data_IF_503505296288
#
_entry.id   IF_503505296288
#
_cell.length_a   1.000
_cell.length_b   1.000
_cell.length_c   1.000
_cell.angle_alpha   90.00
_cell.angle_beta   90.00
_cell.angle_gamma   90.00
#
_symmetry.space_group_name_H-M   'P 1'
#
loop_
_entity.id
_entity.type
_entity.pdbx_description
1 polymer ?
#
# COMPACT_ATOMS: atom_id res chain seq x y z
N UNK A 1 -5.17 18.11 9.47
CA UNK A 1 -6.00 16.58 8.75
C UNK A 1 -5.84 16.36 7.18
N UNK A 2 -6.62 17.57 6.57
CA UNK A 2 -6.47 17.33 4.54
C UNK A 2 -5.29 16.97 4.40
N UNK A 3 -4.12 17.42 4.65
CA UNK A 3 -2.80 16.45 4.09
C UNK A 3 -2.10 15.09 4.82
N UNK A 4 -2.93 14.64 5.70
CA UNK A 4 -2.44 13.10 6.07
C UNK A 4 -3.92 12.35 5.01
N UNK A 5 -4.94 12.84 4.57
CA UNK A 5 -5.68 12.16 4.02
C UNK A 5 -5.14 12.04 2.47
N UNK A 6 -4.43 13.36 2.25
CA UNK A 6 -4.03 13.26 0.95
C UNK A 6 -2.41 12.16 0.70
N UNK A 7 -1.78 12.12 1.95
CA UNK A 7 -0.55 11.19 1.85
C UNK A 7 -1.07 9.82 1.54
N UNK A 8 -2.41 9.62 2.70
CA UNK A 8 -2.98 8.64 3.04
C UNK A 8 -3.37 7.90 1.41
N UNK A 9 -4.17 8.54 0.46
CA UNK A 9 -4.55 7.99 -0.96
C UNK A 9 -3.28 8.13 -1.75
N UNK A 10 -2.41 8.86 -1.80
CA UNK A 10 -1.42 8.45 -2.36
C UNK A 10 -0.38 7.05 -2.09
N UNK A 11 -0.38 6.59 -0.84
CA UNK A 11 -0.07 5.47 -0.50
C UNK A 11 -1.19 4.15 -0.90
N UNK A 12 -2.35 4.75 -0.83
CA UNK A 12 -3.16 3.67 -1.41
C UNK A 12 -3.16 3.20 -3.28
N UNK A 13 -2.78 4.44 -3.81
CA UNK A 13 -2.26 4.59 -5.11
C UNK A 13 -1.47 4.03 -5.82
N UNK A 14 -0.43 4.06 -4.74
CA UNK A 14 1.26 2.79 -4.91
C UNK A 14 1.45 1.81 -5.04
N UNK A 15 0.10 1.42 -3.61
CA UNK A 15 0.06 -0.14 -3.02
C UNK A 15 -0.73 -0.85 -4.28
N UNK A 16 -2.08 -0.09 -4.51
CA UNK A 16 -3.12 -0.84 -6.22
C UNK A 16 -2.22 -0.93 -7.10
N UNK A 17 -1.25 0.17 -7.17
CA UNK A 17 -0.59 0.09 -8.65
C UNK A 17 0.15 -0.83 -8.37
N UNK A 18 0.84 -1.53 -7.49
CA UNK A 18 2.25 -2.51 -7.40
C UNK A 18 1.24 -3.94 -7.86
N UNK A 19 0.22 -4.03 -7.16
CA UNK A 19 -0.43 -5.52 -7.13
C UNK A 19 -0.97 -5.41 -8.23
N UNK A 20 -2.15 -4.79 -9.06
CA UNK A 20 -3.15 -4.60 -9.64
C UNK A 20 -2.33 -5.06 -10.80
N UNK A 21 -1.26 -4.87 -11.32
CA UNK A 21 -0.49 -5.19 -12.78
C UNK A 21 -0.42 -6.83 -12.47
N UNK A 22 0.25 -6.95 -11.35
CA UNK A 22 0.99 -8.37 -11.14
C UNK A 22 -0.11 -9.31 -11.11
N UNK A 23 -1.36 -8.68 -10.11
CA UNK A 23 -1.98 -9.94 -10.51
C UNK A 23 -3.33 -10.10 -11.71
N UNK A 24 -3.31 -9.02 -12.41
CA UNK A 24 -3.84 -9.35 -13.66
C UNK A 24 -3.03 -9.84 -14.61
N UNK A 25 -1.45 -10.21 -14.56
CA UNK A 25 -0.44 -10.67 -15.69
C UNK A 25 -0.94 -12.24 -15.03
N UNK A 26 -0.72 -12.38 -13.90
CA UNK A 26 -1.69 -13.93 -13.51
C UNK A 26 -2.64 -14.35 -13.36
N UNK A 27 -3.38 -13.49 -13.61
CA UNK A 27 -4.38 -13.94 -14.19
C UNK A 27 -4.86 -14.60 -15.95
N UNK A 28 -3.62 -13.36 -16.66
CA UNK A 28 -4.19 -13.04 -18.18
C UNK A 28 -2.95 -14.24 -18.73
N UNK A 29 -1.45 -14.50 -18.14
CA UNK A 29 -1.10 -15.50 -18.03
C UNK A 29 -1.45 -16.90 -17.28
N UNK A 30 -1.77 -17.59 -17.65
CA UNK A 30 -2.03 -18.87 -16.47
C UNK A 30 -0.92 -19.63 -16.01
N UNK A 31 0.35 -18.76 -16.07
CA UNK A 31 1.76 -19.67 -15.69
C UNK A 31 1.94 -18.16 -14.89
N UNK A 32 1.54 -18.52 -13.15
CA UNK A 32 2.26 -17.65 -11.92
C UNK A 32 3.46 -17.64 -11.96
N UNK A 33 4.24 -17.65 -12.64
CA UNK A 33 5.90 -18.20 -12.58
C UNK A 33 6.49 -16.44 -12.49
N UNK A 34 6.19 -16.14 -11.29
CA UNK A 34 7.21 -14.40 -10.33
C UNK A 34 8.66 -15.05 -10.68
N UNK A 35 9.08 -14.21 -11.11
CA UNK A 35 10.93 -14.33 -10.32
C UNK A 35 10.57 -14.26 -8.92
N UNK A 36 11.25 -15.37 -8.05
CA UNK A 36 11.69 -15.13 -6.15
C UNK A 36 12.27 -13.70 -6.39
N UNK A 37 12.90 -12.51 -6.79
CA UNK A 37 13.00 -11.26 -6.69
C UNK A 37 12.03 -10.25 -6.77
N UNK A 38 11.11 -10.80 -7.76
CA UNK A 38 9.65 -9.65 -8.25
C UNK A 38 9.11 -9.93 -7.04
N UNK A 39 8.66 -11.28 -6.24
CA UNK A 39 8.18 -11.49 -5.32
C UNK A 39 8.48 -10.86 -3.65
N UNK A 40 9.90 -10.82 -3.68
CA UNK A 40 10.04 -10.43 -2.69
C UNK A 40 10.09 -8.50 -2.73
N UNK A 41 10.04 -7.90 -3.93
CA UNK A 41 9.74 -6.65 -3.84
C UNK A 41 8.71 -6.31 -3.44
N UNK A 42 7.47 -7.07 -4.48
CA UNK A 42 6.09 -6.74 -4.16
C UNK A 42 5.59 -6.81 -2.62
N UNK A 43 6.52 -8.27 -1.90
CA UNK A 43 6.00 -8.07 -0.21
C UNK A 43 6.48 -6.79 0.43
N UNK A 44 8.06 -6.50 -0.10
CA UNK A 44 8.34 -5.41 0.76
C UNK A 44 7.63 -4.19 0.62
N UNK A 45 6.96 -3.58 -0.87
CA UNK A 45 6.49 -3.16 -0.89
C UNK A 45 5.16 -3.11 -0.37
N UNK A 46 4.45 -3.73 -0.30
CA UNK A 46 3.11 -4.26 0.72
C UNK A 46 3.19 -4.09 2.18
N UNK A 47 4.40 -4.82 2.78
CA UNK A 47 4.43 -4.33 3.90
C UNK A 47 5.39 -2.89 4.35
N UNK A 48 5.56 -2.39 3.51
CA UNK A 48 6.12 -1.16 3.66
C UNK A 48 4.90 -0.14 3.32
N UNK A 49 3.97 0.24 2.39
CA UNK A 49 2.96 0.78 2.38
C UNK A 49 1.77 0.67 3.96
N UNK A 50 1.39 -0.44 3.89
CA UNK A 50 0.85 -1.01 5.11
C UNK A 50 1.01 -0.41 6.95
N UNK A 51 2.48 -0.30 6.92
CA UNK A 51 2.94 0.19 7.79
C UNK A 51 2.83 1.95 7.91
N UNK A 52 3.21 2.38 7.20
CA UNK A 52 3.05 3.75 6.36
C UNK A 52 1.15 4.11 7.03
N UNK A 53 0.29 3.78 6.15
CA UNK A 53 -1.00 3.70 6.30
C UNK A 53 -1.24 3.77 7.71
N UNK A 54 -0.96 2.57 8.84
CA UNK A 54 -1.23 2.24 10.14
C UNK A 54 -0.69 3.57 10.88
N UNK A 55 0.13 4.41 10.25
CA UNK A 55 1.15 4.97 11.10
C UNK A 55 0.26 6.34 10.73
N UNK A 56 -0.39 6.88 9.83
CA UNK A 56 -1.08 7.72 9.45
C UNK A 56 -2.20 7.69 9.80
N UNK A 57 -2.99 6.68 10.01
CA UNK A 57 -4.15 6.52 10.58
C UNK A 57 -4.16 6.82 12.12
N UNK A 58 -3.17 6.09 13.08
CA UNK A 58 -2.62 6.38 14.36
C UNK A 58 -2.80 7.92 14.72
N UNK A 59 -1.96 8.84 13.38
CA UNK A 59 -1.62 10.26 13.82
C UNK A 59 -2.87 11.08 13.54
N UNK A 60 -3.69 10.47 12.66
CA UNK A 60 -5.20 11.41 12.10
C UNK A 60 -5.99 10.75 13.94
N UNK A 61 -5.99 9.72 14.27
CA UNK A 61 -7.00 9.37 15.35
C UNK A 61 -6.36 10.11 17.05
N UNK A 62 -5.22 9.99 16.73
CA UNK A 62 -4.39 10.99 17.99
C UNK A 62 -4.57 12.70 17.73
N UNK A 63 -4.65 13.27 16.66
CA UNK A 63 -4.95 14.40 16.51
C UNK A 63 -6.01 15.02 16.74
N UNK A 64 -6.99 13.87 16.04
CA UNK A 64 -8.61 13.96 16.51
C UNK A 64 -8.82 13.86 18.19
N UNK A 65 -8.25 13.12 19.09
CA UNK A 65 -8.24 12.78 20.48
C UNK A 65 -7.85 14.52 20.85
N UNK A 66 -6.50 14.92 20.61
CA UNK A 66 -6.25 15.97 21.06
C UNK A 66 -6.90 17.13 20.78
N UNK A 67 -7.20 17.20 19.65
CA UNK A 67 -8.76 18.35 19.15
C UNK A 67 -9.73 18.25 20.37
N UNK A 68 -10.31 17.28 21.14
CA UNK A 68 -11.28 17.35 22.03
C UNK A 68 -10.71 17.52 23.46
#
# INVERSE_FOLDING_TARGET
MYFFLCNLATMDIVCTSSVIPKALIGLVSEENTISFKGCMAQLFFLLWSLSSELLLLTVMAYDRYVAI
#
